data_IF_579892518670
#
_entry.id   IF_579892518670
#
_cell.length_a   1.000
_cell.length_b   1.000
_cell.length_c   1.000
_cell.angle_alpha   90.00
_cell.angle_beta   90.00
_cell.angle_gamma   90.00
#
_symmetry.space_group_name_H-M   'P 1'
#
loop_
_entity.id
_entity.type
_entity.pdbx_description
1 polymer ?
#
# COMPACT_ATOMS: atom_id res chain seq x y z
N UNK A 1 8.99 9.43 7.79
CA UNK A 1 7.56 10.00 7.17
C UNK A 1 6.56 9.46 7.51
N UNK A 2 5.86 7.88 8.38
CA UNK A 2 5.27 7.19 8.52
C UNK A 2 4.85 7.77 10.04
N UNK A 3 5.26 8.48 11.17
CA UNK A 3 5.19 8.75 12.40
C UNK A 3 3.86 9.22 12.30
N UNK A 4 3.53 10.44 11.30
CA UNK A 4 3.11 11.68 11.24
C UNK A 4 1.71 11.04 11.45
N UNK A 5 1.27 10.03 10.84
CA UNK A 5 -0.43 9.28 10.46
C UNK A 5 -1.05 9.10 11.21
N UNK A 6 -0.22 8.66 12.88
CA UNK A 6 -1.23 8.15 13.99
C UNK A 6 -1.34 9.07 14.83
N UNK A 7 -1.68 10.41 15.07
CA UNK A 7 -1.83 11.52 16.19
C UNK A 7 -3.15 11.46 16.25
N UNK A 8 -3.81 11.14 17.57
CA UNK A 8 -4.65 11.26 18.13
C UNK A 8 -5.26 12.96 18.34
N UNK A 9 -4.69 13.86 17.42
CA UNK A 9 -5.09 15.17 16.92
C UNK A 9 -6.09 15.50 16.45
N UNK A 10 -6.66 16.21 16.06
CA UNK A 10 -8.03 16.83 15.05
C UNK A 10 -7.38 17.00 14.06
N UNK A 11 -8.35 16.29 13.06
CA UNK A 11 -7.56 16.53 11.29
C UNK A 11 -6.46 17.96 11.13
N UNK A 12 -6.84 18.93 11.73
CA UNK A 12 -6.21 20.31 11.04
C UNK A 12 -4.92 20.37 11.62
N UNK A 13 -5.12 19.59 12.79
CA UNK A 13 -3.55 19.44 13.38
C UNK A 13 -2.62 18.68 12.06
N UNK A 14 -3.05 18.08 11.69
CA UNK A 14 -2.27 17.14 10.96
C UNK A 14 -1.60 17.64 9.65
N UNK A 15 -2.88 18.41 9.16
CA UNK A 15 -2.72 19.01 7.76
C UNK A 15 -1.74 19.95 7.99
N UNK A 16 -1.67 20.68 9.12
CA UNK A 16 -0.86 22.01 9.74
C UNK A 16 1.03 21.08 9.93
N UNK A 17 0.91 20.37 9.88
CA UNK A 17 2.32 19.80 10.41
C UNK A 17 2.81 19.05 8.91
N UNK A 18 2.00 18.58 8.38
CA UNK A 18 1.96 18.20 6.69
C UNK A 18 2.60 19.17 5.64
N UNK A 19 2.00 20.37 6.08
CA UNK A 19 2.53 21.83 5.17
C UNK A 19 3.83 22.38 5.91
N UNK A 20 3.71 22.12 7.13
CA UNK A 20 5.43 22.67 7.97
C UNK A 20 6.18 22.00 7.02
N UNK A 21 6.07 20.30 7.07
CA UNK A 21 6.81 19.53 6.43
C UNK A 21 7.41 20.11 5.36
N UNK A 22 6.55 20.30 4.33
CA UNK A 22 6.48 20.24 2.94
C UNK A 22 7.37 21.79 2.75
N UNK A 23 6.83 22.78 3.81
CA UNK A 23 7.37 24.28 3.59
C UNK A 23 9.47 23.49 4.02
N UNK A 24 9.42 22.87 4.85
CA UNK A 24 10.39 23.34 5.25
C UNK A 24 11.62 21.92 4.64
N UNK A 25 11.00 20.65 3.11
CA UNK A 25 11.75 20.57 2.57
C UNK A 25 12.46 21.54 1.46
N UNK A 26 11.18 22.14 1.04
CA UNK A 26 11.56 23.28 0.12
C UNK A 26 12.46 24.25 0.15
N UNK A 27 12.54 24.86 1.76
CA UNK A 27 13.36 25.64 1.91
C UNK A 27 14.89 25.01 1.78
N UNK A 28 14.78 23.65 2.51
CA UNK A 28 16.49 22.93 2.37
C UNK A 28 17.18 23.01 1.44
N UNK A 29 15.92 22.43 -0.08
CA UNK A 29 16.74 22.44 -1.05
C UNK A 29 17.30 23.81 -1.74
N UNK A 30 16.51 25.03 -1.43
CA UNK A 30 16.43 26.30 -1.88
C UNK A 30 17.96 26.56 -1.82
N UNK A 31 17.77 26.62 -0.17
CA UNK A 31 18.86 27.19 0.61
C UNK A 31 20.70 26.25 0.87
N UNK A 32 20.50 24.78 0.07
CA UNK A 32 21.38 24.29 0.46
C UNK A 32 21.69 23.62 1.95
N UNK A 33 20.25 23.49 2.64
CA UNK A 33 20.72 23.53 4.36
C UNK A 33 19.61 24.31 4.91
N UNK A 34 19.39 24.17 5.94
CA UNK A 34 18.93 24.98 7.06
C UNK A 34 19.55 26.48 7.72
N UNK A 35 18.83 27.44 7.41
CA UNK A 35 19.61 28.50 8.20
C UNK A 35 19.14 29.09 9.34
N UNK A 36 19.33 29.82 10.58
CA UNK A 36 18.77 30.45 11.20
C UNK A 36 17.31 31.16 10.86
N UNK A 37 17.08 31.28 10.20
CA UNK A 37 15.57 32.60 10.09
C UNK A 37 14.74 31.35 9.70
N UNK A 38 15.09 30.18 8.76
CA UNK A 38 13.90 29.29 8.50
C UNK A 38 13.94 28.57 9.73
N UNK A 39 14.51 28.39 10.81
CA UNK A 39 13.91 27.33 12.00
C UNK A 39 13.22 28.41 13.19
N UNK A 40 13.52 29.75 12.72
CA UNK A 40 12.95 30.33 13.59
C UNK A 40 11.20 30.86 13.19
N UNK A 41 11.10 31.18 11.96
CA UNK A 41 9.50 31.11 10.70
C UNK A 41 9.05 29.54 11.14
N UNK A 42 9.58 28.66 11.36
CA UNK A 42 8.91 27.16 11.99
C UNK A 42 8.75 27.08 12.87
N UNK A 43 9.14 27.49 14.49
CA UNK A 43 8.69 27.47 15.43
C UNK A 43 8.02 28.89 15.48
N UNK A 44 8.03 29.83 14.89
CA UNK A 44 6.53 30.73 15.25
C UNK A 44 5.73 30.28 14.43
N UNK A 45 5.28 29.46 13.43
CA UNK A 45 4.04 28.53 13.10
C UNK A 45 3.86 27.80 13.54
N UNK A 46 5.20 27.02 14.20
CA UNK A 46 4.26 25.90 15.43
C UNK A 46 3.54 26.35 16.42
N UNK A 47 4.15 27.86 16.93
CA UNK A 47 3.67 28.39 18.49
C UNK A 47 2.00 28.92 17.89
N UNK A 48 1.66 29.30 17.14
CA UNK A 48 0.40 29.21 16.49
C UNK A 48 -0.80 28.15 15.99
N UNK A 49 -0.30 27.23 16.56
CA UNK A 49 -0.67 25.93 16.62
C UNK A 49 -1.64 25.75 17.71
N UNK A 50 -3.18 25.40 17.65
CA UNK A 50 -4.03 25.30 18.68
C UNK A 50 -4.18 24.18 19.17
N UNK A 51 -2.89 23.69 19.79
CA UNK A 51 -2.21 22.31 20.43
C UNK A 51 -1.57 22.20 21.48
N UNK A 52 -1.31 21.32 22.19
CA UNK A 52 -0.80 21.40 23.81
C UNK A 52 0.61 21.65 23.46
N UNK A 53 1.52 22.24 24.58
CA UNK A 53 2.83 22.53 24.06
C UNK A 53 3.72 21.69 23.82
N UNK A 54 3.15 20.35 24.52
CA UNK A 54 3.86 18.64 24.63
C UNK A 54 3.67 18.38 22.54
N UNK A 55 2.96 18.61 22.29
CA UNK A 55 2.74 18.52 20.67
C UNK A 55 3.37 19.24 20.16
N UNK A 56 3.42 20.32 20.31
CA UNK A 56 4.66 21.98 19.53
C UNK A 56 5.77 21.51 19.72
N UNK A 57 6.06 20.62 20.98
CA UNK A 57 7.50 20.15 21.47
C UNK A 57 7.52 19.14 20.53
N UNK A 58 6.69 17.87 20.56
CA UNK A 58 7.25 16.74 19.42
C UNK A 58 7.72 17.29 17.98
N UNK A 59 6.80 18.31 16.93
CA UNK A 59 6.54 18.82 15.96
C UNK A 59 8.14 19.50 15.77
N UNK A 60 8.83 20.20 16.46
CA UNK A 60 9.85 20.98 16.93
C UNK A 60 10.93 20.35 16.56
N UNK A 61 10.81 18.91 17.97
CA UNK A 61 11.85 17.59 17.66
C UNK A 61 12.03 17.19 15.65
N UNK A 62 11.03 16.92 15.91
CA UNK A 62 11.01 16.02 14.42
C UNK A 62 11.27 17.03 13.19
N UNK A 63 10.81 18.32 13.23
CA UNK A 63 10.91 18.90 11.78
C UNK A 63 12.57 20.21 12.39
N UNK A 64 13.20 20.10 13.62
CA UNK A 64 14.15 20.82 13.19
C UNK A 64 15.54 19.35 13.63
N UNK A 65 15.19 19.06 14.70
CA UNK A 65 16.27 18.33 14.91
C UNK A 65 16.27 17.07 13.88
N UNK A 66 15.35 15.96 14.03
CA UNK A 66 15.91 14.59 13.26
C UNK A 66 15.81 14.70 11.56
N UNK A 67 15.53 15.72 10.91
CA UNK A 67 15.39 16.38 10.08
C UNK A 67 16.55 16.55 9.70
N UNK A 68 17.61 17.10 10.47
CA UNK A 68 18.85 17.65 10.56
C UNK A 68 19.99 16.65 10.21
N UNK A 69 19.55 15.05 11.00
CA UNK A 69 20.63 14.29 11.11
C UNK A 69 20.95 13.25 9.51
N UNK A 70 19.33 13.13 8.78
CA UNK A 70 19.32 12.04 8.39
C UNK A 70 20.14 12.65 6.79
N UNK A 71 20.45 13.97 6.51
CA UNK A 71 20.96 14.65 5.30
C UNK A 71 22.62 14.49 5.13
N UNK A 72 22.68 14.35 6.17
CA UNK A 72 24.53 14.66 6.49
C UNK A 72 25.56 13.25 6.24
N UNK A 73 24.88 12.14 6.07
CA UNK A 73 25.58 11.17 5.71
C UNK A 73 26.08 11.00 4.48
N UNK A 74 26.79 11.89 3.41
CA UNK A 74 27.23 11.34 2.62
C UNK A 74 28.71 11.13 2.70
N UNK A 75 28.82 9.88 2.93
CA UNK A 75 30.36 9.10 2.87
C UNK A 75 31.14 8.33 1.88
N UNK A 76 32.34 9.15 1.46
CA UNK A 76 33.05 8.82 0.35
C UNK A 76 33.58 6.95 0.43
N UNK A 77 32.92 6.34 -0.31
CA UNK A 77 33.85 5.30 -0.42
C UNK A 77 35.08 5.05 -1.27
N UNK A 78 36.06 4.81 -1.12
CA UNK A 78 36.92 4.24 -2.08
C UNK A 78 38.16 2.89 -0.92
N UNK A 79 37.56 1.91 -1.92
CA UNK A 79 38.96 0.63 -1.58
C UNK A 79 38.86 0.32 -0.69
N UNK A 80 38.45 -1.39 -0.24
CA UNK A 80 38.60 -2.25 0.30
C UNK A 80 38.35 -3.56 -0.46
N UNK A 81 39.68 -4.70 -0.62
CA UNK A 81 39.33 -6.10 -1.52
C UNK A 81 38.73 -7.06 -0.81
N UNK A 82 37.71 -7.84 -0.62
CA UNK A 82 37.26 -8.97 -0.41
C UNK A 82 38.18 -10.01 -0.16
N UNK A 83 37.95 -10.87 1.01
CA UNK A 83 38.65 -12.52 1.54
C UNK A 83 37.51 -13.03 1.19
N UNK A 84 37.77 -14.37 0.74
CA UNK A 84 36.99 -15.91 0.29
C UNK A 84 36.08 -16.28 1.53
N UNK A 85 35.28 -17.14 1.40
CA UNK A 85 34.48 -17.94 2.49
C UNK A 85 35.50 -18.96 3.26
N UNK A 86 35.21 -19.43 4.34
CA UNK A 86 35.97 -20.72 4.98
C UNK A 86 34.47 -21.56 5.42
N UNK A 87 34.67 -22.85 4.77
CA UNK A 87 33.74 -24.17 5.18
C UNK A 87 33.78 -24.19 6.75
N UNK A 88 32.35 -24.20 6.93
CA UNK A 88 32.27 -24.95 8.39
C UNK A 88 32.28 -26.65 8.58
N UNK A 89 32.59 -27.16 9.49
CA UNK A 89 31.90 -28.54 9.82
C UNK A 89 30.91 -28.46 10.83
N UNK A 90 29.93 -29.59 11.04
CA UNK A 90 29.10 -29.64 11.79
C UNK A 90 29.12 -29.99 13.02
N UNK A 91 28.76 -29.64 14.02
CA UNK A 91 28.24 -30.62 15.33
C UNK A 91 27.42 -30.08 16.47
N UNK A 92 26.62 -30.91 17.15
CA UNK A 92 25.57 -30.51 17.90
C UNK A 92 26.11 -30.65 19.55
N UNK A 93 26.01 -29.03 20.37
CA UNK A 93 26.05 -29.32 21.63
C UNK A 93 25.08 -27.91 22.26
N UNK A 94 23.98 -28.44 22.75
CA UNK A 94 23.23 -26.94 23.08
C UNK A 94 23.43 -26.42 24.37
N UNK A 95 22.99 -25.38 24.28
CA UNK A 95 22.55 -23.77 25.33
C UNK A 95 23.43 -22.92 25.65
N UNK A 96 24.65 -22.98 25.58
CA UNK A 96 25.48 -21.99 25.94
C UNK A 96 26.60 -21.49 24.96
N UNK A 97 27.40 -22.88 24.11
CA UNK A 97 28.01 -22.10 22.97
C UNK A 97 27.66 -21.75 21.73
N UNK A 98 26.22 -21.50 21.78
CA UNK A 98 25.30 -21.52 20.89
C UNK A 98 25.39 -20.09 20.56
N UNK A 99 26.04 -19.29 20.96
CA UNK A 99 25.94 -17.69 20.63
C UNK A 99 27.20 -17.51 20.70
N UNK A 100 28.46 -18.17 20.97
CA UNK A 100 29.51 -17.75 20.45
C UNK A 100 29.80 -17.07 18.84
N UNK A 101 29.04 -17.70 18.32
CA UNK A 101 28.67 -17.55 16.36
C UNK A 101 28.49 -15.92 16.77
N UNK A 102 27.65 -15.72 16.99
CA UNK A 102 27.31 -14.35 16.86
C UNK A 102 28.43 -13.17 16.96
N UNK A 103 29.23 -13.63 17.84
CA UNK A 103 30.14 -11.95 18.47
C UNK A 103 30.24 -12.01 17.20
N UNK A 104 30.67 -12.54 15.47
CA UNK A 104 31.65 -12.40 14.34
C UNK A 104 30.50 -11.18 13.31
N UNK A 105 29.08 -10.95 13.78
CA UNK A 105 28.21 -10.17 13.12
C UNK A 105 28.20 -8.91 13.25
N UNK A 106 27.53 -8.03 13.23
CA UNK A 106 26.90 -6.36 13.29
C UNK A 106 26.24 -6.58 14.94
N UNK A 107 26.31 -5.65 15.46
CA UNK A 107 25.19 -5.58 16.81
C UNK A 107 23.70 -5.05 16.46
N UNK A 108 23.12 -5.07 15.31
CA UNK A 108 21.76 -5.46 14.60
C UNK A 108 21.44 -6.45 14.96
N UNK A 109 22.49 -7.20 14.04
CA UNK A 109 22.18 -8.52 13.39
C UNK A 109 22.14 -9.71 14.62
N UNK A 110 23.07 -9.25 15.46
CA UNK A 110 23.05 -10.10 17.00
C UNK A 110 21.38 -9.40 17.83
N UNK A 111 21.19 -8.17 18.01
CA UNK A 111 19.98 -8.21 18.28
C UNK A 111 18.77 -9.09 17.73
N UNK A 112 19.16 -8.81 16.95
CA UNK A 112 17.67 -9.57 16.31
C UNK A 112 17.85 -11.38 16.36
N UNK A 113 19.07 -11.64 16.39
CA UNK A 113 19.25 -13.30 16.46
C UNK A 113 18.53 -13.09 17.65
N UNK A 114 19.51 -12.46 18.75
CA UNK A 114 18.69 -12.52 20.68
C UNK A 114 16.66 -12.91 20.75
N UNK A 115 16.60 -11.62 19.66
CA UNK A 115 15.15 -11.78 19.44
C UNK A 115 14.40 -12.67 19.70
N UNK A 116 15.07 -12.97 18.58
CA UNK A 116 13.88 -14.81 17.84
C UNK A 116 14.22 -15.84 18.83
N UNK A 117 15.87 -15.51 19.17
CA UNK A 117 15.88 -16.95 20.28
C UNK A 117 15.01 -17.02 21.49
N UNK A 118 15.21 -15.78 21.70
CA UNK A 118 14.61 -15.24 23.46
C UNK A 118 12.73 -15.82 23.38
N UNK A 119 12.17 -15.22 21.73
CA UNK A 119 11.16 -15.80 21.24
C UNK A 119 10.58 -17.24 20.83
N UNK A 120 11.53 -17.60 20.84
CA UNK A 120 11.47 -19.40 20.65
C UNK A 120 11.30 -19.40 19.26
N UNK A 121 11.45 -18.42 18.39
CA UNK A 121 11.34 -18.53 16.66
C UNK A 121 12.42 -19.81 16.03
N UNK A 122 11.21 -20.77 15.21
CA UNK A 122 11.98 -21.88 14.56
C UNK A 122 13.51 -21.62 14.16
N UNK A 123 14.19 -22.55 14.40
CA UNK A 123 15.60 -22.74 13.90
C UNK A 123 15.48 -22.28 12.17
N UNK A 124 14.73 -22.69 11.43
CA UNK A 124 14.55 -22.56 10.23
C UNK A 124 14.62 -21.25 9.81
N UNK A 125 13.77 -20.20 10.32
CA UNK A 125 13.71 -18.97 10.20
C UNK A 125 14.49 -18.58 10.36
N UNK A 126 15.14 -18.76 11.80
CA UNK A 126 16.55 -17.62 12.18
C UNK A 126 17.50 -18.28 11.14
N UNK A 127 17.50 -18.79 10.76
CA UNK A 127 18.86 -19.31 9.68
C UNK A 127 19.04 -18.79 8.74
N UNK A 128 17.47 -18.65 8.19
CA UNK A 128 16.96 -17.77 6.83
C UNK A 128 17.47 -16.39 6.72
N UNK A 129 16.71 -16.07 7.68
CA UNK A 129 17.01 -14.60 8.54
C UNK A 129 18.25 -14.48 8.68
N UNK A 130 19.23 -14.77 9.02
CA UNK A 130 20.61 -14.77 9.38
C UNK A 130 21.36 -14.51 8.09
N UNK A 131 20.97 -15.72 6.91
CA UNK A 131 21.66 -15.30 5.73
C UNK A 131 21.53 -14.22 5.38
N UNK A 132 19.99 -13.73 4.99
CA UNK A 132 19.55 -12.45 4.38
C UNK A 132 20.20 -11.73 4.73
N UNK A 133 20.11 -11.09 6.36
CA UNK A 133 21.44 -9.98 7.05
C UNK A 133 22.60 -9.86 6.94
N UNK A 134 23.66 -11.34 6.81
CA UNK A 134 24.65 -11.11 6.56
C UNK A 134 24.95 -10.52 4.95
N UNK A 135 24.46 -11.30 3.90
CA UNK A 135 24.52 -11.22 2.43
C UNK A 135 24.16 -9.08 2.59
N UNK A 136 23.35 -8.65 3.44
CA UNK A 136 22.78 -7.32 3.23
C UNK A 136 24.40 -6.53 4.00
N UNK A 137 24.37 -6.99 5.16
CA UNK A 137 25.47 -6.02 5.95
C UNK A 137 27.21 -6.42 5.07
N UNK A 138 27.23 -7.21 4.29
CA UNK A 138 28.18 -7.61 3.32
C UNK A 138 28.50 -6.40 2.10
N UNK A 139 27.36 -6.40 1.90
CA UNK A 139 26.71 -5.26 1.05
C UNK A 139 26.62 -4.09 1.29
N UNK A 140 27.13 -3.50 2.75
CA UNK A 140 27.04 -2.01 3.15
C UNK A 140 25.51 -1.67 3.12
N UNK A 141 24.53 -3.07 3.55
CA UNK A 141 23.49 -2.81 3.48
C UNK A 141 23.01 -2.04 5.24
N UNK A 142 21.48 -1.64 5.58
CA UNK A 142 21.22 -1.23 6.37
C UNK A 142 19.52 -2.00 6.77
N UNK A 143 19.70 -3.28 6.46
CA UNK A 143 18.40 -3.92 6.21
C UNK A 143 18.16 -4.23 7.45
N UNK A 144 19.56 -4.90 8.50
CA UNK A 144 18.91 -5.34 10.14
C UNK A 144 18.64 -4.32 10.28
N UNK A 145 19.14 -2.78 10.76
CA UNK A 145 17.81 -1.93 11.74
C UNK A 145 16.63 -1.47 10.62
N UNK A 146 15.98 -2.17 9.54
CA UNK A 146 14.78 -1.91 9.41
C UNK A 146 14.18 -2.99 9.76
N UNK A 147 14.59 -4.29 10.06
CA UNK A 147 14.13 -5.36 10.63
C UNK A 147 13.88 -5.51 12.03
N UNK A 148 14.78 -4.94 12.66
CA UNK A 148 14.77 -4.18 14.15
C UNK A 148 13.75 -3.48 14.43
N UNK A 149 13.29 -2.36 13.62
CA UNK A 149 12.51 -1.76 13.65
C UNK A 149 11.36 -2.31 13.47
N UNK A 150 10.56 -3.46 12.60
CA UNK A 150 9.32 -3.98 12.33
C UNK A 150 9.13 -5.45 13.91
N UNK A 151 10.19 -5.81 14.12
CA UNK A 151 10.50 -6.60 15.54
C UNK A 151 9.90 -5.69 16.81
N UNK A 152 10.60 -4.67 16.75
CA UNK A 152 10.64 -3.42 17.69
C UNK A 152 8.51 -3.12 17.87
N UNK A 153 7.99 -2.77 16.51
CA UNK A 153 6.23 -2.71 16.25
C UNK A 153 6.37 -3.45 16.74
N UNK A 154 5.82 -4.98 16.71
CA UNK A 154 5.61 -6.17 16.63
C UNK A 154 5.56 -6.05 18.06
N UNK A 155 6.31 -6.01 18.76
CA UNK A 155 6.72 -6.16 20.39
C UNK A 155 5.83 -5.02 20.85
N UNK A 156 5.57 -3.93 20.72
CA UNK A 156 4.62 -2.71 21.21
C UNK A 156 3.26 -3.30 21.33
N UNK A 157 2.89 -4.18 20.32
CA UNK A 157 1.68 -4.42 20.32
C UNK A 157 1.11 -5.60 21.36
N UNK A 158 1.92 -5.95 22.33
CA UNK A 158 1.61 -6.69 23.47
C UNK A 158 0.75 -8.03 22.90
N UNK A 159 1.55 -8.49 22.47
CA UNK A 159 0.57 -10.05 22.12
C UNK A 159 1.15 -11.09 23.50
N UNK A 160 0.56 -12.18 23.15
CA UNK A 160 0.73 -13.32 23.86
C UNK A 160 2.02 -13.85 22.89
N UNK A 161 3.01 -14.74 23.87
CA UNK A 161 4.26 -14.98 23.36
C UNK A 161 3.97 -15.59 22.45
N UNK A 162 2.88 -16.80 22.27
CA UNK A 162 2.55 -17.46 21.04
C UNK A 162 2.10 -17.32 19.88
N UNK A 163 1.37 -15.70 19.58
CA UNK A 163 1.09 -15.33 18.90
C UNK A 163 2.32 -14.07 18.52
N UNK A 164 2.96 -13.51 19.00
CA UNK A 164 4.33 -13.27 18.95
C UNK A 164 5.32 -13.94 17.94
N UNK A 165 5.48 -15.19 18.62
CA UNK A 165 6.31 -15.82 17.99
C UNK A 165 6.07 -16.45 16.11
N UNK A 166 4.66 -16.45 16.34
CA UNK A 166 3.95 -16.82 14.84
C UNK A 166 3.89 -15.33 14.36
N UNK A 167 3.78 -14.22 14.84
CA UNK A 167 3.83 -12.93 13.92
C UNK A 167 5.26 -12.91 13.15
N UNK A 168 6.37 -13.16 14.00
CA UNK A 168 7.90 -13.37 13.49
C UNK A 168 7.99 -14.11 12.72
N UNK A 169 7.42 -15.43 13.02
CA UNK A 169 7.61 -16.12 11.64
C UNK A 169 7.35 -15.78 10.10
N UNK A 170 6.12 -15.24 10.56
CA UNK A 170 5.61 -15.03 9.19
C UNK A 170 6.39 -13.53 8.77
N UNK A 171 6.52 -12.83 9.46
CA UNK A 171 7.44 -11.83 9.26
C UNK A 171 9.06 -12.29 8.13
N UNK A 172 9.75 -13.34 8.64
CA UNK A 172 10.65 -14.22 8.15
C UNK A 172 10.06 -14.64 6.88
N UNK A 173 9.23 -15.06 6.85
CA UNK A 173 8.56 -15.69 5.38
C UNK A 173 8.52 -14.48 4.43
N UNK A 174 7.79 -13.33 4.90
CA UNK A 174 7.42 -11.80 4.08
C UNK A 174 9.16 -11.46 3.73
N UNK A 175 10.06 -11.23 4.57
CA UNK A 175 11.61 -11.13 4.05
C UNK A 175 12.13 -11.87 2.79
N UNK A 176 12.30 -13.31 3.21
CA UNK A 176 12.51 -14.12 2.35
C UNK A 176 11.94 -13.95 0.86
N UNK A 177 10.77 -14.03 0.35
CA UNK A 177 9.89 -13.22 -0.28
C UNK A 177 10.05 -12.36 -1.18
N UNK A 178 9.79 -11.38 -0.47
CA UNK A 178 10.50 -9.60 -0.69
C UNK A 178 11.88 -9.61 -1.56
N UNK A 179 12.95 -10.79 -1.43
CA UNK A 179 14.28 -10.95 -2.27
C UNK A 179 14.20 -11.64 -3.09
N UNK A 180 13.20 -12.06 -3.80
CA UNK A 180 12.94 -13.81 -4.70
C UNK A 180 12.44 -12.77 -5.40
N UNK A 181 12.78 -12.84 -7.18
CA UNK A 181 13.21 -12.24 -8.04
C UNK A 181 11.58 -12.30 -8.90
N UNK A 182 11.11 -13.89 -8.49
CA UNK A 182 9.82 -14.37 -9.29
C UNK A 182 9.03 -15.14 -8.89
N UNK A 183 8.23 -14.51 -7.86
CA UNK A 183 7.29 -15.21 -6.80
C UNK A 183 5.88 -14.52 -7.14
N UNK A 184 5.04 -15.42 -7.32
CA UNK A 184 3.48 -15.20 -6.99
C UNK A 184 2.91 -13.99 -6.26
N UNK A 185 2.99 -12.44 -6.18
CA UNK A 185 2.77 -11.66 -5.21
C UNK A 185 1.31 -12.47 -4.91
N UNK A 186 0.31 -12.89 -5.83
CA UNK A 186 -1.14 -13.31 -5.09
C UNK A 186 -1.16 -14.46 -4.03
N UNK A 187 -0.77 -15.29 -4.71
CA UNK A 187 -0.37 -16.96 -4.43
C UNK A 187 0.33 -16.57 -2.76
N UNK A 188 1.22 -15.77 -2.87
CA UNK A 188 1.95 -15.43 -1.13
C UNK A 188 1.07 -14.66 -0.20
N UNK A 189 0.68 -13.58 -0.47
CA UNK A 189 -0.74 -12.92 0.65
C UNK A 189 -1.41 -13.54 0.81
N UNK A 190 -2.83 -14.19 -0.03
CA UNK A 190 -3.47 -15.42 0.12
C UNK A 190 -3.17 -16.02 0.80
N UNK A 191 -2.08 -17.08 0.97
CA UNK A 191 -1.33 -17.38 2.18
C UNK A 191 -1.33 -17.26 3.19
N UNK A 192 -0.81 -16.01 3.71
CA UNK A 192 0.02 -15.01 4.79
C UNK A 192 -1.78 -14.86 5.25
N UNK A 193 -2.70 -14.24 4.62
CA UNK A 193 -4.23 -14.12 5.38
C UNK A 193 -4.49 -15.27 5.51
N UNK A 194 -4.95 -16.29 5.07
CA UNK A 194 -4.68 -17.88 5.81
C UNK A 194 -4.17 -18.48 6.71
N UNK A 195 -3.22 -18.01 6.89
CA UNK A 195 -1.93 -18.20 7.97
C UNK A 195 -2.59 -16.93 9.04
N UNK A 196 -2.90 -15.99 9.21
CA UNK A 196 -3.59 -14.89 9.80
C UNK A 196 -5.15 -15.62 10.53
N UNK A 197 -5.81 -15.66 9.64
CA UNK A 197 -7.44 -16.26 9.66
C UNK A 197 -7.49 -17.18 10.88
N UNK A 198 -6.48 -18.53 10.71
CA UNK A 198 -6.28 -19.45 12.08
C UNK A 198 -6.24 -18.82 13.09
N UNK A 199 -5.32 -18.03 13.54
CA UNK A 199 -4.94 -16.91 14.92
C UNK A 199 -6.37 -17.41 16.28
N UNK A 200 -6.47 -17.40 17.30
CA UNK A 200 -7.31 -17.31 18.11
C UNK A 200 -7.28 -15.83 18.19
N UNK A 201 -7.42 -15.02 17.25
CA UNK A 201 -7.44 -13.16 17.84
C UNK A 201 -8.47 -12.35 17.47
N UNK A 202 -8.80 -11.32 18.00
CA UNK A 202 -9.68 -10.77 17.14
C UNK A 202 -9.61 -10.36 15.94
N UNK A 203 -10.83 -9.70 14.58
CA UNK A 203 -10.14 -9.39 13.44
C UNK A 203 -9.65 -8.44 13.75
N UNK A 204 -9.34 -7.50 14.73
CA UNK A 204 -8.64 -5.91 14.43
C UNK A 204 -7.08 -6.51 14.56
N UNK A 205 -6.83 -7.33 15.11
CA UNK A 205 -5.24 -7.97 15.75
C UNK A 205 -4.92 -8.63 14.19
N UNK A 206 -5.75 -9.88 13.72
CA UNK A 206 -5.73 -10.18 12.50
C UNK A 206 -5.21 -9.19 11.27
N UNK A 207 -6.28 -8.23 11.32
CA UNK A 207 -6.01 -7.15 10.21
C UNK A 207 -5.26 -6.24 10.28
N UNK A 208 -4.51 -5.80 11.75
CA UNK A 208 -3.49 -5.19 12.24
C UNK A 208 -2.31 -5.83 11.31
N UNK A 209 -1.85 -7.01 11.98
CA UNK A 209 -1.06 -8.06 11.49
C UNK A 209 -0.63 -8.18 10.14
N UNK A 210 -2.02 -8.52 9.18
CA UNK A 210 -1.90 -8.27 7.76
C UNK A 210 -1.56 -7.15 7.03
N UNK A 211 -1.84 -6.33 7.19
CA UNK A 211 -1.80 -4.99 6.61
C UNK A 211 -0.10 -4.71 6.78
N UNK A 212 0.21 -4.80 8.12
CA UNK A 212 1.61 -4.79 8.90
C UNK A 212 2.48 -5.31 7.95
N UNK A 213 2.06 -6.47 7.55
CA UNK A 213 2.87 -7.36 6.65
C UNK A 213 3.03 -6.93 4.79
N UNK A 214 1.42 -6.17 4.48
CA UNK A 214 1.75 -5.53 3.36
C UNK A 214 2.53 -4.01 3.25
N UNK A 215 2.21 -3.45 4.28
CA UNK A 215 2.61 -2.00 4.24
C UNK A 215 4.16 -2.05 4.12
N UNK A 216 4.79 -2.12 5.20
CA UNK A 216 6.50 -2.30 5.05
C UNK A 216 7.02 -3.31 3.98
N UNK A 217 6.64 -4.02 3.09
CA UNK A 217 7.23 -4.74 1.66
C UNK A 217 6.37 -4.20 0.92
N UNK A 218 7.44 -4.25 -0.21
CA UNK A 218 7.20 -3.57 -1.93
C UNK A 218 6.92 -2.33 -1.91
N UNK A 219 7.33 -1.92 -3.18
CA UNK A 219 6.89 -1.04 -3.45
C UNK A 219 5.45 0.07 -3.66
N UNK A 220 4.60 1.26 -3.75
CA UNK A 220 3.31 1.67 -2.91
C UNK A 220 2.21 0.36 -4.31
N UNK A 221 2.74 0.27 -5.35
CA UNK A 221 1.75 -0.28 -6.26
C UNK A 221 1.55 -1.64 -5.89
N UNK A 222 2.63 -2.28 -5.55
CA UNK A 222 2.79 -3.66 -5.21
C UNK A 222 2.15 -4.02 -3.56
N UNK A 223 1.82 -2.84 -3.08
CA UNK A 223 1.22 -2.72 -2.23
C UNK A 223 -0.43 -2.19 -2.06
N UNK A 224 -0.53 -1.84 -3.24
CA UNK A 224 -1.84 -1.56 -3.57
C UNK A 224 -2.59 -2.64 -4.19
N UNK A 225 -2.11 -3.47 -4.85
CA UNK A 225 -2.46 -4.72 -5.42
C UNK A 225 -2.32 -5.54 -4.53
N UNK A 226 -1.81 -5.80 -3.25
CA UNK A 226 -1.97 -6.44 -2.36
C UNK A 226 -2.91 -6.20 -1.43
N UNK A 227 -3.21 -5.38 -1.27
CA UNK A 227 -4.53 -4.76 -0.64
C UNK A 227 -5.70 -5.03 -1.57
N UNK A 228 -5.53 -4.79 -2.95
CA UNK A 228 -6.90 -5.51 -3.39
C UNK A 228 -7.02 -6.64 -3.46
N UNK A 229 -6.20 -7.55 -3.69
CA UNK A 229 -6.23 -9.09 -3.31
C UNK A 229 -6.76 -9.05 -2.43
N UNK A 230 -6.53 -8.93 -1.18
CA UNK A 230 -6.94 -9.49 0.51
C UNK A 230 -8.31 -8.98 0.30
N UNK A 231 -8.66 -7.63 -0.30
CA UNK A 231 -9.97 -7.27 0.26
C UNK A 231 -10.56 -7.73 -1.44
N UNK A 232 -10.37 -9.16 -2.02
CA UNK A 232 -11.01 -9.70 -3.06
C UNK A 232 -11.96 -8.74 -4.08
N UNK A 233 -11.11 -7.60 -4.66
CA UNK A 233 -11.50 -6.63 -5.84
C UNK A 233 -11.26 -7.82 -6.85
N UNK A 234 -12.01 -7.04 -7.72
CA UNK A 234 -12.76 -7.87 -9.39
C UNK A 234 -11.42 -7.32 -9.63
N UNK A 235 -10.73 -8.97 -10.45
CA UNK A 235 -9.56 -8.94 -11.60
C UNK A 235 -9.37 -7.68 -12.43
N UNK A 236 -10.46 -7.15 -13.08
CA UNK A 236 -11.09 -6.04 -13.96
C UNK A 236 -10.43 -5.32 -13.18
N UNK A 237 -10.84 -4.95 -12.20
CA UNK A 237 -10.61 -3.47 -11.63
C UNK A 237 -9.66 -3.17 -10.73
N UNK A 238 -8.65 -4.57 -10.58
CA UNK A 238 -6.76 -5.10 -10.13
C UNK A 238 -6.44 -3.79 -11.34
N UNK A 239 -6.67 -4.69 -12.34
CA UNK A 239 -5.76 -4.70 -13.31
C UNK A 239 -6.29 -3.15 -14.12
N UNK A 240 -6.87 -2.35 -14.34
CA UNK A 240 -7.50 -1.16 -14.47
C UNK A 240 -7.05 -0.66 -13.61
N UNK A 241 -6.83 0.05 -12.40
CA UNK A 241 -5.97 0.60 -11.35
C UNK A 241 -4.60 0.04 -11.65
N UNK A 242 -3.80 -0.83 -11.55
CA UNK A 242 -2.91 -0.54 -11.55
C UNK A 242 -2.16 -0.40 -13.08
N UNK A 243 -2.88 -0.41 -14.20
CA UNK A 243 -2.74 0.38 -15.62
C UNK A 243 -2.85 1.78 -15.33
N UNK A 244 -3.71 2.32 -14.50
CA UNK A 244 -3.57 3.80 -14.24
C UNK A 244 -2.59 4.01 -13.33
N UNK A 245 -1.70 3.45 -12.74
CA UNK A 245 -1.02 3.69 -12.02
C UNK A 245 0.76 3.12 -12.08
N UNK A 246 0.63 2.82 -13.76
CA UNK A 246 1.71 2.25 -14.33
C UNK A 246 3.03 3.21 -14.97
N UNK A 247 2.72 4.50 -15.23
CA UNK A 247 3.24 5.39 -15.26
C UNK A 247 4.43 5.74 -14.23
N UNK A 248 5.46 6.27 -14.63
CA UNK A 248 6.67 6.43 -13.41
C UNK A 248 6.47 7.79 -13.67
N UNK A 249 5.87 8.47 -13.93
CA UNK A 249 6.04 9.95 -13.39
C UNK A 249 6.00 10.16 -11.72
N UNK A 250 6.33 11.62 -11.87
CA UNK A 250 6.25 11.99 -9.98
C UNK A 250 4.59 11.90 -9.87
N UNK A 251 3.79 12.18 -10.61
CA UNK A 251 2.65 13.04 -10.51
C UNK A 251 2.02 11.33 -10.07
N UNK A 252 2.66 10.66 -11.01
CA UNK A 252 1.69 8.98 -10.93
C UNK A 252 1.98 8.30 -9.37
N UNK A 253 3.19 8.55 -9.30
CA UNK A 253 3.96 7.99 -8.02
C UNK A 253 3.21 8.67 -6.50
N UNK A 254 2.78 10.06 -6.94
CA UNK A 254 2.40 10.94 -5.71
C UNK A 254 0.58 10.56 -5.68
N UNK A 255 0.13 10.03 -6.81
CA UNK A 255 -1.05 10.22 -6.85
C UNK A 255 -1.41 8.19 -6.57
N UNK A 256 -0.58 7.57 -6.55
CA UNK A 256 -0.21 5.94 -6.09
C UNK A 256 -0.09 5.98 -4.85
N UNK A 257 1.04 7.00 -4.41
CA UNK A 257 0.42 7.10 -2.51
C UNK A 257 0.15 7.91 -1.87
N UNK A 258 -0.63 8.57 -2.81
CA UNK A 258 -2.30 9.15 -2.22
C UNK A 258 -3.56 7.82 -1.86
N UNK A 259 -3.30 7.06 -3.08
CA UNK A 259 -4.74 6.07 -3.08
C UNK A 259 -3.92 5.03 -1.94
N UNK A 260 -2.85 4.41 -1.86
CA UNK A 260 -2.42 3.74 -0.90
C UNK A 260 -2.60 4.39 0.57
N UNK A 261 -2.27 5.53 0.76
CA UNK A 261 -3.01 6.33 2.14
C UNK A 261 -4.69 6.24 2.18
N UNK A 262 -4.91 6.19 1.68
CA UNK A 262 -6.26 6.23 1.26
C UNK A 262 -6.70 4.70 1.65
N UNK A 263 -6.21 3.92 1.08
CA UNK A 263 -6.44 2.21 1.50
C UNK A 263 -6.12 2.05 2.98
N UNK A 264 -4.88 2.12 3.66
CA UNK A 264 -4.16 1.92 4.48
C UNK A 264 -5.21 3.06 5.43
N UNK A 265 -5.82 3.81 5.37
CA UNK A 265 -6.77 4.07 6.39
C UNK A 265 -8.28 3.53 6.45
N UNK A 266 -8.75 2.68 5.15
CA UNK A 266 -10.35 2.16 5.48
C UNK A 266 -9.54 0.69 5.99
N UNK A 267 -8.50 0.30 5.36
CA UNK A 267 -7.88 -0.89 6.01
C UNK A 267 -7.64 -1.21 7.55
N UNK A 268 -7.35 -0.21 8.25
CA UNK A 268 -7.24 0.93 10.20
C UNK A 268 -8.85 0.53 10.79
N UNK A 269 -9.40 0.93 9.66
CA UNK A 269 -11.00 1.17 10.18
C UNK A 269 -11.12 -0.51 11.07
N UNK A 270 -11.67 0.01 12.32
CA UNK A 270 -12.23 -1.36 13.28
C UNK A 270 -13.81 -1.84 13.04
N UNK A 271 -13.89 -2.54 12.05
CA UNK A 271 -14.95 -2.77 11.06
C UNK A 271 -15.23 -3.77 10.36
N UNK A 272 -16.22 -4.84 10.44
CA UNK A 272 -16.33 -6.60 9.42
C UNK A 272 -15.48 -6.04 7.95
N UNK A 273 -14.57 -7.26 8.23
CA UNK A 273 -13.51 -7.48 6.85
C UNK A 273 -14.53 -7.62 5.55
N UNK A 274 -15.69 -7.71 5.50
CA UNK A 274 -16.86 -7.57 4.68
C UNK A 274 -17.22 -5.64 4.41
N UNK A 275 -17.26 -5.17 5.39
CA UNK A 275 -17.77 -3.90 5.47
C UNK A 275 -16.44 -3.09 4.85
N UNK A 276 -14.77 -3.80 4.88
CA UNK A 276 -13.55 -3.11 4.70
C UNK A 276 -13.39 -3.60 3.37
N UNK A 277 -13.58 -4.47 3.11
CA UNK A 277 -13.58 -4.75 1.39
C UNK A 277 -14.49 -4.42 0.87
N UNK A 278 -15.69 -4.16 0.87
CA UNK A 278 -16.34 -2.95 0.26
C UNK A 278 -16.18 -1.68 0.06
N UNK A 279 -15.38 -0.84 1.24
CA UNK A 279 -14.94 0.22 0.68
C UNK A 279 -14.14 0.50 0.15
N UNK A 280 -12.78 -0.63 0.05
CA UNK A 280 -11.56 -0.61 -0.67
C UNK A 280 -12.38 -0.91 -2.11
N UNK A 281 -13.16 -1.75 -2.47
CA UNK A 281 -14.12 -1.82 -4.00
C UNK A 281 -14.29 -0.70 -4.24
N UNK A 282 -15.26 0.28 -3.54
CA UNK A 282 -15.93 1.59 -3.54
C UNK A 282 -14.62 2.62 -4.05
N UNK A 283 -13.66 2.49 -3.19
CA UNK A 283 -12.80 3.76 -3.39
C UNK A 283 -11.89 3.11 -4.97
N UNK A 284 -11.65 2.14 -5.31
CA UNK A 284 -11.16 2.01 -6.34
C UNK A 284 -12.06 2.11 -7.43
N UNK A 285 -13.50 2.39 -7.38
CA UNK A 285 -14.27 2.45 -8.37
C UNK A 285 -14.23 4.08 -8.57
N UNK A 286 -14.45 4.50 -7.11
CA UNK A 286 -14.59 6.01 -7.30
C UNK A 286 -12.95 6.43 -7.94
N UNK A 287 -11.55 6.35 -8.29
CA UNK A 287 -10.43 6.36 -8.55
C UNK A 287 -10.84 6.18 -10.17
N UNK A 288 -11.41 5.22 -10.38
CA UNK A 288 -11.87 4.52 -12.01
C UNK A 288 -12.62 5.35 -12.64
N UNK A 289 -13.90 6.45 -12.29
CA UNK A 289 -14.53 6.71 -12.82
C UNK A 289 -14.25 8.28 -12.82
N UNK A 290 -13.35 8.75 -11.99
CA UNK A 290 -12.84 10.26 -11.87
C UNK A 290 -11.56 10.25 -12.45
N UNK A 291 -11.08 9.10 -13.19
CA UNK A 291 -10.49 9.35 -13.81
C UNK A 291 -11.09 9.60 -15.67
N UNK A 292 -12.42 8.63 -15.54
CA UNK A 292 -12.53 8.60 -17.14
C UNK A 292 -13.29 9.51 -17.40
N UNK A 293 -14.06 10.38 -16.36
CA UNK A 293 -15.11 11.37 -16.64
C UNK A 293 -14.16 12.63 -16.09
N UNK A 294 -12.75 12.49 -16.26
CA UNK A 294 -12.13 14.14 -15.69
C UNK A 294 -12.63 14.98 -14.73
N UNK A 295 -13.03 14.39 -13.95
CA UNK A 295 -13.31 14.45 -12.38
C UNK A 295 -14.39 13.66 -11.46
N UNK A 296 -15.13 14.39 -10.48
CA UNK A 296 -16.24 14.17 -10.17
C UNK A 296 -17.51 14.35 -10.63
N UNK A 297 -18.54 13.81 -11.26
CA UNK A 297 -19.82 14.07 -11.68
C UNK A 297 -21.08 13.69 -10.50
N UNK A 298 -22.21 13.98 -11.17
CA UNK A 298 -22.77 13.58 -10.22
C UNK A 298 -23.43 12.50 -10.12
N UNK A 299 -23.38 11.66 -11.02
CA UNK A 299 -24.46 10.34 -11.47
C UNK A 299 -23.45 9.61 -10.63
N UNK A 300 -21.94 9.36 -10.66
CA UNK A 300 -20.88 8.85 -10.01
C UNK A 300 -21.23 9.14 -8.63
N UNK A 301 -21.37 10.12 -7.84
CA UNK A 301 -21.46 10.47 -6.78
C UNK A 301 -23.13 9.40 -6.14
N UNK A 302 -23.95 9.87 -7.03
CA UNK A 302 -24.72 9.06 -6.38
C UNK A 302 -25.24 7.95 -6.65
N UNK A 303 -24.05 6.67 -7.58
CA UNK A 303 -23.57 5.46 -7.35
C UNK A 303 -23.07 4.82 -6.53
N UNK A 304 -22.19 6.31 -5.89
CA UNK A 304 -21.71 5.62 -4.60
C UNK A 304 -22.71 5.78 -3.71
N UNK A 305 -23.61 6.66 -3.33
CA UNK A 305 -24.15 6.79 -1.81
C UNK A 305 -25.17 5.91 -2.08
N UNK A 306 -25.75 5.50 -3.34
CA UNK A 306 -27.06 4.31 -3.36
C UNK A 306 -26.11 3.02 -3.01
N UNK A 307 -25.23 2.90 -3.25
CA UNK A 307 -24.10 1.66 -2.90
C UNK A 307 -24.23 1.79 -1.54
N UNK A 308 -23.46 2.94 -0.41
CA UNK A 308 -23.39 2.97 1.22
C UNK A 308 -24.39 3.24 1.36
N UNK A 309 -25.48 3.39 1.50
CA UNK A 309 -26.72 2.78 1.90
C UNK A 309 -26.95 1.74 2.06
N UNK A 310 -26.62 1.04 0.88
CA UNK A 310 -27.36 -0.64 0.97
C UNK A 310 -26.69 -1.06 2.12
N UNK A 311 -25.41 -0.69 2.73
CA UNK A 311 -24.24 -1.65 3.20
C UNK A 311 -25.01 -1.62 4.81
N UNK A 312 -24.63 -2.87 5.34
CA UNK A 312 -25.46 -3.30 6.65
C UNK A 312 -24.58 -2.50 7.86
N UNK A 313 -24.30 -1.52 7.79
CA UNK A 313 -24.25 -0.82 9.04
C UNK A 313 -25.17 0.29 9.57
N UNK A 314 -24.40 0.98 10.28
CA UNK A 314 -25.22 1.80 11.07
C UNK A 314 -25.50 3.29 10.47
N UNK A 315 -26.05 4.49 10.71
CA UNK A 315 -26.23 5.69 9.87
C UNK A 315 -25.31 6.39 9.55
N UNK A 316 -24.26 6.16 11.47
CA UNK A 316 -23.37 6.90 11.27
C UNK A 316 -22.42 6.92 10.30
N UNK A 317 -22.24 5.75 10.22
CA UNK A 317 -20.84 5.02 9.09
C UNK A 317 -21.18 5.06 8.01
N UNK A 318 -22.20 4.96 7.25
CA UNK A 318 -22.53 5.37 6.28
C UNK A 318 -22.67 7.24 5.68
N UNK A 319 -23.05 8.21 7.06
CA UNK A 319 -22.14 9.29 6.33
C UNK A 319 -20.86 9.91 6.52
N UNK A 320 -20.51 8.67 7.17
CA UNK A 320 -18.99 9.35 7.00
C UNK A 320 -18.21 8.65 5.99
N UNK A 321 -18.64 7.50 5.15
CA UNK A 321 -18.16 6.61 4.15
C UNK A 321 -18.99 7.74 2.79
N UNK A 322 -19.72 8.43 2.95
CA UNK A 322 -20.47 9.53 2.32
C UNK A 322 -19.03 10.36 2.19
N UNK A 323 -19.17 11.04 3.05
CA UNK A 323 -17.93 12.02 3.78
C UNK A 323 -16.40 12.10 3.33
N UNK A 324 -15.79 10.40 3.14
CA UNK A 324 -14.59 10.05 3.26
C UNK A 324 -14.65 9.36 1.41
N UNK A 325 -15.73 9.17 1.05
CA UNK A 325 -15.16 9.06 -0.51
C UNK A 325 -16.07 10.29 -1.56
N UNK A 326 -16.87 11.06 -1.10
CA UNK A 326 -17.20 11.60 -1.58
C UNK A 326 -16.57 12.88 -1.61
N UNK A 327 -16.59 13.23 -0.83
CA UNK A 327 -16.71 14.86 -0.10
C UNK A 327 -14.52 15.14 0.04
N UNK A 328 -14.53 14.36 0.69
CA UNK A 328 -12.54 14.23 0.90
C UNK A 328 -12.21 13.72 -0.26
N UNK A 329 -12.81 13.27 -1.17
CA UNK A 329 -11.43 12.89 -2.10
C UNK A 329 -10.88 13.70 -3.05
N UNK A 330 -9.94 13.80 -2.99
CA UNK A 330 -8.92 14.55 -3.80
C UNK A 330 -8.23 14.71 -4.97
N UNK A 331 -9.18 13.36 -5.77
CA UNK A 331 -8.52 13.20 -6.86
C UNK A 331 -8.00 14.20 -8.04
N UNK A 332 -8.53 15.53 -8.13
CA UNK A 332 -8.20 16.70 -8.94
C UNK A 332 -7.05 17.15 -8.39
N UNK A 333 -6.38 16.89 -7.91
CA UNK A 333 -5.15 17.58 -6.85
C UNK A 333 -4.24 17.32 -7.94
N UNK A 334 -3.91 15.68 -7.78
CA UNK A 334 -2.68 15.38 -8.30
C UNK A 334 -2.63 14.54 -9.68
N UNK A 335 -3.47 14.73 -10.66
CA UNK A 335 -3.89 14.21 -11.65
C UNK A 335 -3.83 15.81 -12.88
N UNK A 336 -2.38 16.45 -12.80
CA UNK A 336 -2.31 17.39 -13.88
C UNK A 336 -2.06 17.29 -15.22
N UNK A 337 -2.61 15.45 -15.81
CA UNK A 337 -2.72 15.18 -16.88
C UNK A 337 -3.48 15.97 -18.15
N UNK A 338 -3.67 17.05 -17.63
CA UNK A 338 -4.60 17.81 -18.99
C UNK A 338 -4.22 19.54 -18.60
N UNK A 339 -3.40 19.77 -19.01
CA UNK A 339 -3.12 20.99 -19.90
C UNK A 339 -1.92 21.56 -20.28
N UNK A 340 -1.25 20.35 -20.88
CA UNK A 340 -0.30 20.53 -22.24
C UNK A 340 -0.64 20.14 -23.70
N UNK A 341 -0.99 21.37 -24.31
CA UNK A 341 -1.49 20.96 -25.38
C UNK A 341 -0.22 21.15 -26.42
N UNK A 342 0.01 19.41 -27.50
CA UNK A 342 0.96 19.88 -28.00
C UNK A 342 0.96 18.33 -28.85
N UNK A 343 0.02 18.77 -30.13
CA UNK A 343 0.36 17.15 -31.40
C UNK A 343 0.98 16.19 -31.06
N UNK A 344 0.60 15.28 -30.13
CA UNK A 344 0.94 14.02 -29.82
C UNK A 344 -0.45 13.22 -29.92
N UNK A 345 -0.73 12.11 -31.04
CA UNK A 345 -1.70 11.70 -31.58
C UNK A 345 -2.61 11.25 -30.01
N UNK A 346 -3.97 11.22 -29.91
CA UNK A 346 -4.72 11.35 -28.49
C UNK A 346 -3.65 9.60 -28.36
N UNK A 347 -3.32 9.36 -27.34
CA UNK A 347 -3.07 8.46 -26.87
C UNK A 347 -4.52 8.30 -26.25
N UNK A 348 -5.44 7.45 -26.77
CA UNK A 348 -6.84 6.93 -26.47
C UNK A 348 -6.13 5.90 -24.97
N UNK A 349 -6.12 6.21 -23.65
CA UNK A 349 -7.06 5.72 -23.04
C UNK A 349 -7.95 5.34 -23.64
N UNK A 350 -8.14 3.78 -24.38
CA UNK A 350 -9.58 3.05 -24.56
C UNK A 350 -10.10 3.37 -23.07
N UNK A 351 -10.46 4.21 -23.27
CA UNK A 351 -12.10 3.38 -21.91
C UNK A 351 -12.26 2.02 -22.76
N UNK A 352 -12.10 1.37 -21.94
CA UNK A 352 -12.63 0.44 -21.96
C UNK A 352 -14.46 0.53 -21.31
N UNK A 353 -15.10 1.10 -22.37
CA UNK A 353 -16.66 0.05 -22.50
C UNK A 353 -15.88 -1.02 -22.74
N UNK A 354 -16.31 -2.03 -21.72
CA UNK A 354 -15.82 -3.76 -21.45
C UNK A 354 -16.18 -3.87 -22.66
N UNK A 355 -15.08 -4.35 -23.21
CA UNK A 355 -14.83 -4.98 -24.59
C UNK A 355 -13.90 -6.40 -24.30
N UNK A 356 -14.88 -7.28 -24.85
CA UNK A 356 -14.16 -8.84 -25.14
C UNK A 356 -13.41 -8.64 -26.41
N UNK A 357 -12.36 -9.39 -26.08
CA UNK A 357 -11.55 -9.38 -27.20
C UNK A 357 -12.03 -10.62 -28.09
N UNK A 358 -12.20 -10.26 -29.38
CA UNK A 358 -12.22 -11.08 -30.46
C UNK A 358 -12.98 -11.20 -31.63
N UNK A 359 -12.74 -10.23 -32.83
CA UNK A 359 -13.21 -10.14 -33.59
C UNK A 359 -14.88 -9.86 -33.90
N UNK A 360 -14.68 -8.37 -35.01
CA UNK A 360 -16.12 -8.05 -35.47
C UNK A 360 -17.16 -8.04 -35.01
N UNK A 361 -17.73 -7.36 -34.05
CA UNK A 361 -18.57 -6.59 -33.58
C UNK A 361 -18.91 -5.68 -32.73
N UNK A 362 -19.36 -4.16 -32.83
CA UNK A 362 -20.71 -4.60 -33.10
C UNK A 362 -21.56 -3.69 -31.84
N UNK A 363 -21.55 -2.35 -31.33
CA UNK A 363 -22.67 -2.28 -30.24
C UNK A 363 -22.96 -2.90 -29.63
N UNK A 364 -23.39 -4.06 -29.02
CA UNK A 364 -23.81 -5.02 -28.26
C UNK A 364 -23.88 -4.62 -26.76
N UNK A 365 -24.45 -4.09 -26.11
CA UNK A 365 -24.85 -4.11 -24.70
C UNK A 365 -24.81 -5.39 -23.73
N UNK A 366 -24.19 -5.80 -23.18
CA UNK A 366 -23.61 -7.05 -22.24
C UNK A 366 -22.84 -8.01 -22.97
N UNK A 367 -22.89 -9.06 -22.04
CA UNK A 367 -21.28 -9.81 -22.02
C UNK A 367 -22.14 -11.72 -22.14
N UNK A 368 -21.42 -12.28 -23.34
CA UNK A 368 -21.73 -13.73 -23.81
C UNK A 368 -21.03 -14.49 -22.69
N UNK A 369 -21.98 -15.03 -21.45
CA UNK A 369 -21.45 -15.71 -20.43
C UNK A 369 -22.35 -17.42 -20.32
N UNK A 370 -22.14 -17.79 -21.42
CA UNK A 370 -22.79 -18.91 -21.62
C UNK A 370 -23.19 -19.44 -23.04
N UNK A 371 -24.31 -20.60 -23.11
CA UNK A 371 -24.69 -20.46 -24.15
C UNK A 371 -26.03 -19.88 -24.99
N UNK A 372 -25.94 -19.73 -26.08
CA UNK A 372 -27.26 -19.10 -26.71
C UNK A 372 -27.98 -18.06 -26.02
N UNK A 373 -27.56 -17.16 -25.92
CA UNK A 373 -28.08 -15.73 -25.24
C UNK A 373 -28.47 -14.71 -26.29
N UNK A 374 -29.47 -13.78 -26.23
CA UNK A 374 -29.46 -12.73 -26.92
C UNK A 374 -29.13 -11.39 -26.04
N UNK A 375 -28.31 -10.94 -26.78
CA UNK A 375 -27.95 -9.27 -26.23
C UNK A 375 -28.71 -8.03 -27.02
N UNK A 376 -29.22 -6.89 -26.08
CA UNK A 376 -29.11 -5.66 -26.79
C UNK A 376 -28.46 -5.13 -27.48
N UNK A 377 -28.54 -4.47 -28.33
CA UNK A 377 -27.67 -3.80 -29.46
C UNK A 377 -27.97 -2.38 -29.29
N UNK A 378 -27.31 -1.55 -29.68
CA UNK A 378 -27.23 0.17 -29.62
C UNK A 378 -28.56 0.63 -30.65
N UNK A 379 -28.49 0.28 -31.72
CA UNK A 379 -29.45 0.32 -32.76
C UNK A 379 -30.87 -0.91 -32.94
N UNK A 380 -31.62 -0.32 -32.63
CA UNK A 380 -32.70 -1.28 -32.16
C UNK A 380 -33.52 -1.68 -33.34
N UNK A 381 -32.97 -1.82 -34.21
CA UNK A 381 -33.29 -3.01 -35.85
C UNK A 381 -32.53 -3.78 -35.44
N UNK A 382 -31.51 -4.03 -34.90
CA UNK A 382 -30.54 -4.98 -34.49
C UNK A 382 -30.40 -5.78 -32.94
N UNK A 383 -30.09 -6.99 -32.84
CA UNK A 383 -29.96 -7.49 -31.96
C UNK A 383 -28.33 -8.30 -31.90
N UNK A 384 -27.73 -9.09 -30.85
CA UNK A 384 -26.43 -9.53 -31.12
C UNK A 384 -27.12 -11.33 -30.20
N UNK A 385 -26.63 -12.09 -30.93
CA UNK A 385 -26.46 -13.58 -30.54
C UNK A 385 -25.28 -14.61 -29.98
N UNK A 386 -24.70 -14.50 -28.71
CA UNK A 386 -23.90 -15.30 -28.52
C UNK A 386 -23.67 -16.47 -29.03
N UNK A 387 -22.50 -17.15 -29.58
CA UNK A 387 -22.17 -18.13 -29.99
C UNK A 387 -20.84 -18.26 -29.64
N UNK A 388 -20.13 -19.37 -29.08
CA UNK A 388 -18.97 -19.83 -28.27
C UNK A 388 -18.59 -18.45 -27.83
N UNK A 389 -19.19 -17.78 -26.95
CA UNK A 389 -19.15 -16.48 -26.10
C UNK A 389 -18.85 -15.37 -27.15
N UNK A 390 -18.83 -15.19 -28.12
CA UNK A 390 -18.57 -14.18 -28.84
C UNK A 390 -20.03 -13.65 -29.21
N UNK A 391 -20.41 -12.39 -29.48
CA UNK A 391 -22.17 -11.78 -29.92
C UNK A 391 -22.30 -11.53 -31.19
N UNK A 392 -22.59 -12.32 -31.79
CA UNK A 392 -23.20 -12.04 -33.51
C UNK A 392 -23.91 -10.96 -33.65
N UNK A 393 -23.80 -9.83 -34.27
CA UNK A 393 -25.01 -8.81 -34.96
C UNK A 393 -25.97 -9.46 -35.76
N UNK A 394 -27.27 -9.36 -35.68
CA UNK A 394 -28.31 -9.72 -36.10
C UNK A 394 -29.61 -8.71 -36.25
N UNK A 395 -29.71 -8.89 -37.55
CA UNK A 395 -30.61 -7.47 -37.95
C UNK A 395 -32.28 -8.48 -36.78
N UNK A 396 -33.21 -6.90 -36.55
CA UNK A 396 -34.45 -7.57 -36.17
C UNK A 396 -35.21 -8.03 -37.11
N UNK A 397 -36.61 -9.03 -37.02
CA UNK A 397 -37.56 -9.03 -37.89
C UNK A 397 -38.39 -7.85 -38.44
N UNK A 398 -38.69 -7.89 -39.64
CA UNK A 398 -39.25 -6.47 -40.03
C UNK A 398 -41.18 -6.55 -39.14
N UNK A 399 -41.08 -6.98 -38.13
CA UNK A 399 -42.27 -6.65 -37.03
C UNK A 399 -42.18 -6.45 -36.17
N UNK A 400 -40.69 -6.10 -35.49
CA UNK A 400 -39.87 -6.42 -34.18
C UNK A 400 -39.28 -5.06 -33.47
N UNK A 401 -39.38 -4.12 -34.26
CA UNK A 401 -38.13 -2.43 -34.32
C UNK A 401 -38.99 -1.48 -33.49
#
# INVERSE_FOLDING_TARGET
MTQIVYWETGNDVNSYVINLLVFRILQFEANEGSNQADEETIRRRIAQLNTTDHWKNIVIQLLLVDFRGQILQKHDESNKNLPQPVSSPAVSQQSQDQFEYLDQYEENVKKIMQIFIDMNVKESSRQSLLKILIADSEAGGNYAEFVLKLINEIHSWKFSAYVEEYVLELLVYRIERSQASDTCSRCEITGIKRDIDQLNEPISTKNKILYFLILNFYDVREQIKQIMIVNNISDDMQNQLLQLLADNSAESNAYAEYILQLMSQIVSWNVGDDIQSWVVDLLVFRVLQFEVNGGSNQADEQAIQSRILQLNTNQSWKTFLIQFLITNFRGQLLHTKSSRTGYSQPYTIQVYKINASGGNQGSCIGSCSGSTQFLPHVDCTKYCQCSNGRPIVMPCSPSLH
#
